data_IF_015200469453
#
_entry.id   IF_015200469453
#
_cell.length_a   1.000
_cell.length_b   1.000
_cell.length_c   1.000
_cell.angle_alpha   90.00
_cell.angle_beta   90.00
_cell.angle_gamma   90.00
#
_symmetry.space_group_name_H-M   'P 1'
#
loop_
_entity.id
_entity.type
_entity.pdbx_description
1 polymer ?
#
# COMPACT_ATOMS: atom_id res chain seq x y z
N UNK A 1 7.61 16.08 26.30
CA UNK A 1 6.71 16.38 24.85
C UNK A 1 6.26 17.61 24.71
N UNK A 2 5.75 18.09 25.10
CA UNK A 2 4.86 19.63 24.94
C UNK A 2 6.36 20.72 24.53
N UNK A 3 7.03 20.73 25.44
CA UNK A 3 8.03 21.77 25.15
C UNK A 3 8.76 21.75 23.66
N UNK A 4 9.13 20.05 23.22
CA UNK A 4 9.53 20.21 22.11
C UNK A 4 9.11 20.32 21.11
N UNK A 5 7.13 20.23 21.12
CA UNK A 5 6.43 20.69 20.28
C UNK A 5 6.62 22.41 20.04
N UNK A 6 6.37 22.99 21.01
CA UNK A 6 6.79 24.72 20.70
C UNK A 6 7.85 24.75 20.28
N UNK A 7 8.97 23.98 20.03
CA UNK A 7 10.38 24.56 19.56
C UNK A 7 10.08 23.86 18.07
N UNK A 8 9.29 23.11 18.07
CA UNK A 8 9.10 22.36 16.78
C UNK A 8 8.73 23.42 15.46
N UNK A 9 7.05 23.91 16.50
CA UNK A 9 5.79 24.43 15.72
C UNK A 9 6.33 26.34 15.59
N UNK A 10 6.94 26.58 16.36
CA UNK A 10 7.53 28.28 16.71
C UNK A 10 7.51 29.04 15.56
N UNK A 11 6.96 30.50 15.24
CA UNK A 11 6.32 31.10 16.08
C UNK A 11 4.75 30.42 16.60
N UNK A 12 4.32 29.23 15.58
CA UNK A 12 2.77 29.28 15.79
C UNK A 12 2.11 28.63 17.28
N UNK A 13 1.59 29.33 18.12
CA UNK A 13 0.59 28.54 19.20
C UNK A 13 -0.01 27.16 18.95
N UNK A 14 0.48 26.46 20.09
CA UNK A 14 0.35 25.52 20.40
C UNK A 14 -1.33 24.77 20.10
N UNK A 15 -2.25 25.97 20.39
CA UNK A 15 -3.83 25.47 20.20
C UNK A 15 -3.99 26.31 19.11
N UNK A 16 -3.62 26.59 18.33
CA UNK A 16 -4.12 26.93 16.96
C UNK A 16 -3.47 25.85 16.23
N UNK A 17 -2.36 24.94 16.53
CA UNK A 17 -1.90 23.93 15.87
C UNK A 17 -3.00 22.67 15.99
N UNK A 18 -3.18 22.38 16.99
CA UNK A 18 -4.72 21.75 17.73
C UNK A 18 -5.81 21.52 16.88
N UNK A 19 -6.26 22.89 16.83
CA UNK A 19 -7.38 23.67 16.70
C UNK A 19 -7.24 23.28 14.91
N UNK A 20 -6.06 23.39 14.04
CA UNK A 20 -5.91 22.67 13.17
C UNK A 20 -6.34 21.61 12.30
N UNK A 21 -5.51 20.77 13.55
CA UNK A 21 -5.41 19.39 13.75
C UNK A 21 -6.63 18.61 13.51
N UNK A 22 -7.39 18.93 14.32
CA UNK A 22 -9.02 18.69 14.69
C UNK A 22 -9.72 19.22 13.62
N UNK A 23 -9.48 20.64 13.47
CA UNK A 23 -10.44 20.61 11.78
C UNK A 23 -9.93 19.90 10.56
N UNK A 24 -9.23 19.12 10.67
CA UNK A 24 -9.21 18.31 9.91
C UNK A 24 -9.08 16.74 10.03
N UNK A 25 -10.23 16.71 10.95
CA UNK A 25 -11.17 15.48 11.02
C UNK A 25 -10.22 14.53 12.20
N UNK A 26 -8.94 15.22 13.30
CA UNK A 26 -8.82 14.25 13.87
C UNK A 26 -9.34 14.06 15.14
N UNK A 27 -9.79 13.01 15.82
CA UNK A 27 -10.35 12.72 16.70
C UNK A 27 -9.42 11.82 17.71
N UNK A 28 -9.35 12.66 19.07
CA UNK A 28 -8.40 12.22 19.88
C UNK A 28 -9.11 10.88 20.47
N UNK A 29 -10.57 10.89 20.90
CA UNK A 29 -11.25 9.74 21.31
C UNK A 29 -11.00 8.74 20.56
N UNK A 30 -11.31 8.43 19.21
CA UNK A 30 -11.20 7.58 18.48
C UNK A 30 -9.76 7.23 18.12
N UNK A 31 -8.89 8.07 17.76
CA UNK A 31 -7.51 7.82 17.97
C UNK A 31 -7.19 6.56 19.39
N UNK A 32 -7.55 7.16 20.64
CA UNK A 32 -7.03 6.25 22.13
C UNK A 32 -8.03 4.30 22.03
N UNK A 33 -8.97 4.66 21.24
CA UNK A 33 -10.18 3.46 21.14
C UNK A 33 -9.20 2.76 20.29
N UNK A 34 -8.97 3.29 19.30
CA UNK A 34 -8.09 2.02 18.00
C UNK A 34 -7.48 1.74 18.36
N UNK A 35 -6.61 2.44 19.12
CA UNK A 35 -4.80 2.11 19.22
C UNK A 35 -4.45 1.51 20.23
N UNK A 36 -4.11 0.43 20.73
CA UNK A 36 -4.13 -0.48 21.70
C UNK A 36 -3.12 0.40 22.88
N UNK A 37 -1.82 0.62 22.78
CA UNK A 37 -0.71 1.32 23.62
C UNK A 37 -1.10 2.96 23.76
N UNK A 38 -1.93 3.22 23.02
CA UNK A 38 -3.05 5.07 23.43
C UNK A 38 -3.77 4.95 24.71
N UNK A 39 -4.57 3.53 24.94
CA UNK A 39 -5.58 3.13 25.71
C UNK A 39 -5.57 4.14 27.36
N UNK A 40 -3.78 3.91 27.87
CA UNK A 40 -3.73 4.80 28.72
C UNK A 40 -3.15 6.52 28.77
N UNK A 41 -3.68 7.23 27.34
CA UNK A 41 -3.44 8.53 27.45
C UNK A 41 -4.73 9.14 27.72
N UNK A 42 -4.98 10.08 28.07
CA UNK A 42 -6.20 11.09 27.78
C UNK A 42 -5.94 11.79 26.71
N UNK A 43 -7.09 12.37 26.13
CA UNK A 43 -7.41 13.07 24.67
C UNK A 43 -6.19 14.07 24.58
N UNK A 44 -5.95 14.93 25.71
CA UNK A 44 -4.75 16.12 25.48
C UNK A 44 -3.45 14.99 24.84
N UNK A 45 -3.25 13.99 25.30
CA UNK A 45 -2.06 13.23 25.23
C UNK A 45 -1.81 13.05 24.04
N UNK A 46 -2.77 12.29 23.18
CA UNK A 46 -3.24 11.62 22.31
C UNK A 46 -3.28 12.64 20.91
N UNK A 47 -3.57 13.54 21.15
CA UNK A 47 -3.27 14.96 20.48
C UNK A 47 -2.04 14.91 20.30
N UNK A 48 -0.98 15.56 21.45
CA UNK A 48 -0.26 15.95 21.51
C UNK A 48 1.17 14.72 20.67
N UNK A 49 0.75 13.62 21.27
CA UNK A 49 1.32 12.37 20.68
C UNK A 49 1.47 12.28 19.01
N UNK A 50 -0.12 12.30 18.53
CA UNK A 50 -0.49 12.36 17.05
C UNK A 50 0.71 13.61 16.74
N UNK A 51 0.50 14.66 16.94
CA UNK A 51 1.09 15.89 16.30
C UNK A 51 2.84 15.57 16.34
N UNK A 52 3.00 14.81 17.21
CA UNK A 52 4.70 15.05 17.03
C UNK A 52 5.10 13.92 16.56
N UNK A 53 4.31 12.75 16.47
CA UNK A 53 5.06 11.49 15.60
C UNK A 53 3.53 10.33 15.42
N UNK A 54 2.87 10.19 16.03
CA UNK A 54 1.24 9.73 15.40
C UNK A 54 0.71 9.76 14.12
N UNK A 55 1.35 10.63 13.44
CA UNK A 55 0.63 11.03 12.04
C UNK A 55 2.14 10.29 11.08
N UNK A 56 2.94 9.29 11.51
CA UNK A 56 4.05 9.20 11.39
C UNK A 56 4.18 7.44 10.91
N UNK A 57 3.62 7.06 12.54
CA UNK A 57 3.64 5.74 12.44
C UNK A 57 2.17 5.07 11.99
N UNK A 58 1.52 5.20 11.37
CA UNK A 58 0.61 4.43 10.15
C UNK A 58 -0.25 3.65 10.68
N UNK A 59 -0.26 3.96 12.20
CA UNK A 59 -1.38 3.02 13.27
C UNK A 59 -2.83 3.30 12.41
N UNK A 60 -3.57 2.59 12.58
CA UNK A 60 -4.88 2.45 12.43
C UNK A 60 -5.87 2.90 12.91
N UNK A 61 -7.02 3.79 12.58
CA UNK A 61 -8.15 4.44 13.57
C UNK A 61 -8.53 5.38 12.54
N UNK A 62 -9.83 5.94 12.57
CA UNK A 62 -10.64 6.47 11.74
C UNK A 62 -10.06 7.91 11.61
N UNK A 63 -10.69 8.41 10.97
CA UNK A 63 -10.33 10.24 10.30
C UNK A 63 -11.30 10.85 9.70
N UNK A 64 -12.06 12.27 10.35
CA UNK A 64 -13.33 12.34 9.61
C UNK A 64 -12.48 13.13 8.15
N UNK A 65 -13.50 13.78 7.30
CA UNK A 65 -13.39 14.47 6.26
C UNK A 65 -13.30 15.80 6.23
N UNK A 66 -12.56 16.98 7.01
CA UNK A 66 -12.81 18.36 6.48
C UNK A 66 -11.26 19.01 6.30
N UNK A 67 -11.36 18.45 4.96
CA UNK A 67 -10.31 18.90 3.90
C UNK A 67 -10.06 20.40 4.49
N UNK A 68 -10.98 21.40 4.54
CA UNK A 68 -11.06 22.69 5.21
C UNK A 68 -9.54 22.79 6.35
N UNK A 69 -9.51 22.41 7.27
CA UNK A 69 -8.28 22.15 7.96
C UNK A 69 -6.30 21.81 7.57
N UNK A 70 -6.82 21.40 6.26
CA UNK A 70 -5.41 21.24 5.85
C UNK A 70 -5.06 22.33 4.97
N UNK A 71 -6.25 23.22 4.70
CA UNK A 71 -5.71 24.53 4.21
C UNK A 71 -5.37 25.75 5.34
N UNK A 72 -6.03 25.30 6.28
CA UNK A 72 -5.87 25.84 7.70
C UNK A 72 -4.34 25.50 8.17
N UNK A 73 -3.85 24.42 8.05
CA UNK A 73 -2.56 23.73 8.99
C UNK A 73 -1.19 24.44 7.99
N UNK A 74 -1.94 24.53 6.75
CA UNK A 74 -0.30 25.35 5.99
C UNK A 74 -0.71 26.41 5.85
N UNK A 75 -1.25 27.44 6.33
CA UNK A 75 -1.50 28.19 6.58
C UNK A 75 -0.95 29.12 7.64
N UNK A 76 -0.75 28.59 8.77
CA UNK A 76 -0.11 28.17 10.66
C UNK A 76 1.38 28.55 9.94
N UNK A 77 1.58 29.64 10.58
CA UNK A 77 3.47 30.39 10.92
C UNK A 77 3.88 29.38 11.55
N UNK A 78 4.66 28.26 11.18
CA UNK A 78 5.65 27.55 11.48
C UNK A 78 7.08 27.69 10.81
N UNK A 79 7.98 28.11 11.56
CA UNK A 79 9.02 28.02 10.91
C UNK A 79 9.39 26.62 10.24
N UNK A 80 9.32 25.60 11.01
CA UNK A 80 9.71 24.23 10.28
C UNK A 80 9.10 23.79 9.33
N UNK A 81 8.92 24.59 8.20
CA UNK A 81 7.66 24.22 7.14
C UNK A 81 7.93 22.71 6.42
N UNK A 82 9.11 22.09 6.63
CA UNK A 82 9.35 20.63 6.74
C UNK A 82 8.26 19.80 7.08
N UNK A 83 8.30 19.83 8.13
CA UNK A 83 7.60 19.36 9.61
C UNK A 83 5.97 19.95 9.51
N UNK A 84 5.50 21.30 9.13
CA UNK A 84 4.28 21.67 8.91
C UNK A 84 3.39 20.65 7.82
N UNK A 85 4.16 20.69 6.77
CA UNK A 85 4.33 19.79 5.27
C UNK A 85 3.72 18.36 5.72
N UNK A 86 5.19 17.69 6.55
CA UNK A 86 4.54 16.55 7.01
C UNK A 86 3.64 15.78 7.96
N UNK A 87 3.29 16.73 8.84
CA UNK A 87 1.95 16.79 9.45
C UNK A 87 0.54 16.89 8.51
N UNK A 88 0.83 17.73 7.93
CA UNK A 88 -0.63 18.05 6.72
C UNK A 88 -0.83 16.89 5.84
N UNK A 89 0.64 16.20 5.38
CA UNK A 89 0.66 14.90 4.75
C UNK A 89 -0.06 13.40 5.48
N UNK A 90 0.65 13.50 6.45
CA UNK A 90 -0.10 11.93 7.10
C UNK A 90 -1.65 12.44 7.69
N UNK A 91 -2.31 13.54 8.07
CA UNK A 91 -3.07 13.94 8.15
C UNK A 91 -3.87 13.30 6.94
N UNK A 92 -4.02 14.13 5.36
CA UNK A 92 -4.84 13.51 4.51
C UNK A 92 -4.85 12.22 3.75
N UNK A 93 -3.53 11.35 3.88
CA UNK A 93 -3.08 10.19 3.74
C UNK A 93 -4.21 9.55 4.48
N UNK A 94 -4.10 9.80 5.86
CA UNK A 94 -5.27 8.99 6.67
C UNK A 94 -6.99 9.64 6.07
N UNK A 95 -7.05 10.66 5.86
CA UNK A 95 -8.24 10.62 5.30
C UNK A 95 -8.83 9.74 3.98
N UNK A 96 -7.48 10.11 3.29
CA UNK A 96 -7.89 8.67 2.10
C UNK A 96 -7.90 7.42 2.55
N UNK A 97 -6.85 6.97 3.19
CA UNK A 97 -7.25 5.33 3.74
C UNK A 97 -8.48 5.21 4.77
N UNK A 98 -9.02 6.66 5.25
CA UNK A 98 -10.55 5.92 5.58
C UNK A 98 -11.76 5.71 4.93
N UNK A 99 -11.35 6.71 3.64
CA UNK A 99 -12.22 7.19 2.64
C UNK A 99 -12.43 5.55 1.77
N UNK A 100 -11.15 5.52 1.11
CA UNK A 100 -10.89 3.90 0.63
C UNK A 100 -11.57 2.92 1.27
N UNK A 101 -11.26 2.79 2.95
CA UNK A 101 -11.72 1.61 3.29
C UNK A 101 -13.35 1.58 3.62
N UNK A 102 -13.82 2.83 3.55
CA UNK A 102 -15.71 3.12 3.70
C UNK A 102 -16.05 3.00 2.17
N UNK A 103 -15.97 4.17 1.40
CA UNK A 103 -16.13 3.54 -0.01
C UNK A 103 -15.36 5.30 -1.24
N UNK A 104 -15.10 3.97 -2.55
CA UNK A 104 -14.11 4.36 -3.16
C UNK A 104 -14.71 5.80 -3.86
N UNK A 105 -16.10 6.33 -4.24
CA UNK A 105 -16.58 7.79 -4.07
C UNK A 105 -16.68 8.81 -3.86
N UNK A 106 -16.10 8.78 -2.16
CA UNK A 106 -15.76 9.82 -1.42
C UNK A 106 -14.40 10.00 -2.01
N UNK A 107 -13.57 8.86 -2.11
CA UNK A 107 -12.20 9.84 -2.70
C UNK A 107 -12.20 10.31 -3.80
N UNK A 108 -13.54 10.32 -4.88
CA UNK A 108 -13.62 11.10 -5.82
C UNK A 108 -12.96 12.69 -5.44
N UNK A 109 -14.55 12.64 -4.22
CA UNK A 109 -14.71 14.24 -3.82
C UNK A 109 -13.62 14.55 -3.15
N UNK A 110 -12.60 14.10 -2.61
CA UNK A 110 -11.38 14.28 -1.78
C UNK A 110 -10.14 14.62 -2.88
N UNK A 111 -10.42 14.03 -3.97
CA UNK A 111 -9.55 14.23 -5.40
C UNK A 111 -9.60 15.71 -5.59
N UNK A 112 -11.35 16.13 -6.24
CA UNK A 112 -11.28 17.55 -6.18
C UNK A 112 -11.15 18.46 -5.46
N UNK A 113 -11.00 18.25 -4.30
CA UNK A 113 -10.90 18.90 -2.71
C UNK A 113 -8.94 19.20 -3.33
N UNK A 114 -8.26 18.31 -3.00
CA UNK A 114 -7.22 18.27 -2.89
C UNK A 114 -6.66 19.27 -4.46
N UNK A 115 -7.19 18.78 -5.12
CA UNK A 115 -6.83 19.81 -6.53
C UNK A 115 -7.02 21.44 -6.56
N UNK A 116 -8.26 21.62 -5.97
CA UNK A 116 -8.44 22.91 -6.06
C UNK A 116 -7.93 23.95 -4.68
N UNK A 117 -6.92 23.02 -3.41
CA UNK A 117 -5.95 23.46 -2.81
C UNK A 117 -4.81 23.26 -3.55
N UNK A 118 -4.56 23.11 -4.99
CA UNK A 118 -3.27 23.09 -5.49
C UNK A 118 -2.22 21.38 -5.10
N UNK A 119 -2.86 21.39 -4.52
CA UNK A 119 -2.14 19.62 -4.67
C UNK A 119 -2.29 18.80 -5.87
N UNK A 120 -1.24 17.94 -6.32
CA UNK A 120 -1.43 16.80 -7.39
C UNK A 120 -1.45 15.87 -6.71
N UNK A 121 -3.10 15.29 -7.38
CA UNK A 121 -3.18 13.88 -6.69
C UNK A 121 -1.86 13.06 -8.04
N UNK A 122 -1.88 11.85 -6.78
CA UNK A 122 -1.26 10.50 -8.35
C UNK A 122 -2.04 9.10 -7.49
N UNK A 123 -2.41 8.43 -8.48
CA UNK A 123 -3.06 7.15 -7.84
C UNK A 123 -2.55 6.20 -7.67
N UNK A 124 -2.57 5.43 -6.77
CA UNK A 124 -1.92 3.70 -6.66
C UNK A 124 -2.77 2.90 -6.49
N UNK A 125 -2.74 1.55 -7.05
CA UNK A 125 -4.18 0.70 -7.37
C UNK A 125 -3.06 -0.47 -7.14
N UNK A 126 -3.00 -1.01 -5.76
CA UNK A 126 -2.61 -2.53 -5.45
C UNK A 126 -3.31 -3.26 -4.82
N UNK A 127 -2.47 -4.64 -4.62
CA UNK A 127 -2.41 -5.39 -3.06
C UNK A 127 -2.34 -4.65 -2.21
N UNK A 128 -1.88 -5.42 -1.10
CA UNK A 128 -1.26 -4.78 0.13
C UNK A 128 0.00 -4.38 0.12
N UNK A 129 0.86 -4.76 -0.44
CA UNK A 129 2.26 -4.28 -0.57
C UNK A 129 2.21 -2.67 -0.93
N UNK A 130 1.05 -2.19 -1.86
CA UNK A 130 0.49 -0.61 -2.10
C UNK A 130 0.84 -0.12 -1.33
N UNK A 131 0.25 -0.41 0.33
CA UNK A 131 0.38 0.80 1.35
C UNK A 131 1.86 1.07 1.42
N UNK A 132 2.90 0.53 1.11
CA UNK A 132 4.16 1.43 1.03
C UNK A 132 4.37 2.41 -0.14
N UNK A 133 3.55 2.66 -0.54
CA UNK A 133 3.10 4.58 -1.65
C UNK A 133 2.23 5.62 -0.71
N UNK A 134 1.88 5.55 0.47
CA UNK A 134 1.39 6.57 1.13
C UNK A 134 1.80 7.22 1.26
N UNK A 135 2.93 7.80 1.15
CA UNK A 135 3.47 9.33 1.82
C UNK A 135 3.65 10.22 0.81
N UNK A 136 3.36 12.01 1.04
CA UNK A 136 3.55 12.41 -0.19
C UNK A 136 4.79 12.92 -0.56
N UNK A 137 4.99 13.43 -1.29
CA UNK A 137 6.64 13.92 -1.97
C UNK A 137 6.42 15.39 -2.53
N UNK A 138 7.17 16.21 -1.96
CA UNK A 138 7.64 17.33 -2.24
C UNK A 138 8.65 17.72 -3.92
N UNK A 139 8.14 17.95 -4.54
CA UNK A 139 9.26 18.06 -5.95
C UNK A 139 8.77 19.55 -6.42
N UNK A 140 10.03 20.38 -5.65
CA UNK A 140 10.13 21.69 -6.26
C UNK A 140 9.04 22.36 -5.83
N UNK A 141 8.59 22.31 -4.63
CA UNK A 141 7.19 23.19 -4.31
C UNK A 141 6.12 22.72 -4.42
N UNK A 142 6.13 21.81 -5.51
CA UNK A 142 4.72 20.76 -5.61
C UNK A 142 4.39 20.05 -5.17
N UNK A 143 3.70 19.83 -4.03
CA UNK A 143 2.98 18.38 -3.53
C UNK A 143 2.37 17.76 -3.85
N UNK A 144 2.80 16.03 -4.16
CA UNK A 144 2.05 15.09 -4.45
C UNK A 144 1.57 14.41 -3.72
N UNK A 145 0.20 13.79 -3.39
CA UNK A 145 -0.87 12.81 -3.21
C UNK A 145 -0.88 12.04 -3.15
N UNK A 146 -0.76 10.94 -2.43
CA UNK A 146 -0.73 9.41 -3.33
C UNK A 146 -2.86 9.60 -2.37
N UNK A 147 -3.37 8.89 -3.43
CA UNK A 147 -4.99 8.39 -3.38
C UNK A 147 -4.65 6.62 -3.66
N UNK A 148 -4.36 6.10 -2.44
CA UNK A 148 -4.18 4.11 -2.61
C UNK A 148 -5.26 4.05 -2.20
N UNK A 149 -5.39 2.73 -2.98
CA UNK A 149 -6.31 1.93 -3.36
C UNK A 149 -5.75 0.51 -2.89
N UNK A 150 -6.06 0.29 -1.80
CA UNK A 150 -5.53 -1.03 -1.30
C UNK A 150 -6.33 -1.78 -1.41
N UNK A 151 -6.22 -2.88 -2.11
CA UNK A 151 -6.99 -4.08 -2.62
C UNK A 151 -6.23 -5.21 -2.02
N UNK A 152 -6.43 -5.46 -0.84
CA UNK A 152 -6.23 -6.77 0.40
C UNK A 152 -6.70 -8.25 -0.24
N UNK A 153 -6.00 -9.00 -0.44
CA UNK A 153 -5.72 -10.17 -1.26
C UNK A 153 -6.13 -10.03 -2.93
N UNK A 154 -6.09 -9.08 -3.13
CA UNK A 154 -6.73 -9.36 -4.65
C UNK A 154 -5.28 -9.67 -5.84
N UNK A 155 -5.38 -10.56 -6.65
CA UNK A 155 -4.47 -10.81 -7.33
C UNK A 155 -4.16 -10.32 -8.41
N UNK A 156 -3.10 -10.60 -9.38
CA UNK A 156 -2.79 -9.79 -11.08
C UNK A 156 -3.61 -11.02 -11.79
N UNK A 157 -3.58 -12.09 -11.65
CA UNK A 157 -4.69 -13.14 -11.88
C UNK A 157 -5.95 -13.08 -11.79
N UNK A 158 -6.76 -12.50 -10.74
CA UNK A 158 -7.88 -11.93 -10.50
C UNK A 158 -8.58 -10.81 -10.96
N UNK A 159 -7.95 -10.18 -11.69
CA UNK A 159 -8.44 -9.05 -11.73
C UNK A 159 -9.23 -8.99 -13.30
N UNK A 160 -8.75 -9.67 -14.38
CA UNK A 160 -9.17 -9.48 -15.75
C UNK A 160 -10.65 -10.86 -15.31
N UNK A 161 -10.89 -11.24 -14.14
CA UNK A 161 -11.49 -12.61 -14.12
C UNK A 161 -13.37 -11.86 -13.61
N UNK A 162 -13.99 -12.20 -13.73
CA UNK A 162 -15.47 -11.54 -13.68
C UNK A 162 -15.87 -12.97 -12.30
N UNK A 163 -15.51 -13.93 -12.09
CA UNK A 163 -16.00 -15.14 -11.52
C UNK A 163 -15.15 -14.73 -9.75
N UNK A 164 -13.99 -13.85 -9.40
CA UNK A 164 -13.38 -13.43 -8.53
C UNK A 164 -14.45 -12.95 -7.29
N UNK A 165 -14.33 -14.15 -6.41
CA UNK A 165 -14.62 -14.00 -5.06
C UNK A 165 -14.69 -12.23 -3.77
N UNK A 166 -13.31 -11.44 -4.64
CA UNK A 166 -12.82 -9.95 -4.46
C UNK A 166 -13.46 -8.71 -5.00
N UNK A 167 -13.99 -9.01 -6.21
CA UNK A 167 -14.89 -8.40 -7.26
C UNK A 167 -13.81 -7.00 -7.27
N UNK A 168 -12.39 -7.09 -7.00
CA UNK A 168 -11.55 -5.84 -7.54
C UNK A 168 -11.20 -5.18 -8.55
N UNK A 169 -11.30 -6.35 -9.67
CA UNK A 169 -11.18 -5.61 -11.02
C UNK A 169 -12.03 -4.65 -11.64
N UNK A 170 -13.84 -5.64 -11.27
CA UNK A 170 -14.62 -4.82 -11.34
C UNK A 170 -14.89 -3.31 -11.14
N UNK A 171 -14.88 -3.75 -9.66
CA UNK A 171 -15.09 -2.15 -8.37
C UNK A 171 -13.50 -1.30 -9.21
N UNK A 172 -12.90 -1.18 -9.52
CA UNK A 172 -11.67 -0.56 -9.91
C UNK A 172 -11.57 0.24 -11.69
N UNK A 173 -12.39 -1.16 -12.04
CA UNK A 173 -13.08 -0.31 -13.89
C UNK A 173 -14.28 0.68 -13.26
N UNK A 174 -14.91 0.27 -12.63
CA UNK A 174 -16.25 0.95 -12.51
C UNK A 174 -16.18 2.62 -11.58
N UNK A 175 -14.90 2.57 -10.71
CA UNK A 175 -14.55 3.84 -10.13
C UNK A 175 -13.37 4.83 -11.07
N UNK A 176 -12.89 3.94 -11.98
CA UNK A 176 -11.65 4.50 -13.25
C UNK A 176 -12.98 5.51 -14.22
N UNK A 177 -13.90 4.79 -14.77
CA UNK A 177 -14.78 4.93 -15.29
C UNK A 177 -15.49 6.57 -15.01
N UNK A 178 -15.61 6.23 -13.87
CA UNK A 178 -16.96 7.27 -13.04
C UNK A 178 -15.83 8.26 -12.52
N UNK A 179 -13.99 8.49 -12.55
CA UNK A 179 -13.29 9.52 -12.39
C UNK A 179 -12.81 10.35 -13.58
N UNK A 180 -12.66 9.41 -14.79
CA UNK A 180 -13.20 9.76 -16.02
C UNK A 180 -14.62 10.37 -16.56
N UNK A 181 -15.34 10.32 -16.45
CA UNK A 181 -17.04 10.90 -16.71
C UNK A 181 -17.11 12.26 -15.67
N UNK A 182 -16.19 12.46 -14.46
CA UNK A 182 -16.09 13.86 -13.42
C UNK A 182 -14.91 14.92 -14.59
N UNK A 183 -14.57 14.25 -15.25
CA UNK A 183 -13.56 15.15 -16.08
C UNK A 183 -12.18 15.11 -15.00
N UNK A 184 -11.62 14.09 -14.16
CA UNK A 184 -10.59 14.44 -13.64
C UNK A 184 -9.83 14.27 -13.88
N UNK A 185 -8.74 15.02 -14.27
CA UNK A 185 -7.36 14.53 -14.92
C UNK A 185 -6.57 14.39 -13.71
N UNK A 186 -5.98 13.18 -13.65
CA UNK A 186 -4.72 12.34 -12.84
C UNK A 186 -3.70 12.29 -14.04
N UNK A 187 -2.64 12.90 -13.43
CA UNK A 187 -1.71 12.77 -13.49
C UNK A 187 -0.93 11.28 -14.27
N UNK A 188 -0.81 10.28 -13.52
CA UNK A 188 -0.45 9.00 -13.53
C UNK A 188 -0.73 8.44 -11.84
N UNK A 189 -1.35 6.90 -13.09
CA UNK A 189 -2.20 5.63 -12.05
C UNK A 189 -1.01 4.79 -12.20
N UNK A 190 -0.56 4.47 -10.69
CA UNK A 190 0.28 3.43 -10.72
C UNK A 190 -0.43 1.99 -10.41
N UNK A 191 0.10 1.13 -11.03
CA UNK A 191 -0.81 -0.56 -10.82
C UNK A 191 0.39 -1.10 -10.29
N UNK A 192 0.20 -2.31 -9.00
CA UNK A 192 0.96 -2.88 -8.09
C UNK A 192 0.36 -4.00 -7.63
N UNK A 193 0.66 -5.10 -8.60
CA UNK A 193 -0.24 -6.65 -8.39
C UNK A 193 0.93 -7.33 -8.61
N UNK A 194 0.84 -8.57 -8.10
CA UNK A 194 1.15 -9.77 -8.30
C UNK A 194 2.37 -10.39 -7.51
N UNK A 195 2.26 -9.47 -6.15
CA UNK A 195 2.90 -10.14 -5.00
C UNK A 195 2.62 -11.00 -4.41
N UNK A 196 0.93 -11.11 -4.36
CA UNK A 196 0.12 -12.46 -3.49
C UNK A 196 0.36 -13.46 -5.01
N UNK A 197 0.51 -13.64 -5.90
CA UNK A 197 0.12 -14.64 -7.09
C UNK A 197 1.59 -15.51 -6.50
N UNK A 198 2.80 -14.21 -6.73
CA UNK A 198 3.99 -14.94 -6.51
C UNK A 198 4.22 -15.91 -5.17
N UNK A 199 4.25 -15.47 -4.34
CA UNK A 199 4.08 -15.70 -3.07
C UNK A 199 3.21 -16.69 -2.23
N UNK A 200 1.63 -16.55 -2.50
CA UNK A 200 0.81 -16.93 -2.28
C UNK A 200 -0.14 -18.18 -3.40
N UNK A 201 -0.28 -17.28 -3.98
CA UNK A 201 -1.56 -18.29 -4.68
C UNK A 201 -0.87 -19.42 -6.13
N UNK A 202 0.92 -19.20 -6.31
CA UNK A 202 1.05 -20.25 -6.94
C UNK A 202 1.35 -21.66 -6.33
N UNK A 203 1.57 -21.04 -5.06
CA UNK A 203 2.05 -22.24 -3.72
C UNK A 203 0.37 -23.03 -3.53
N UNK A 204 -0.55 -22.24 -3.35
CA UNK A 204 -2.42 -22.84 -3.07
C UNK A 204 -2.60 -23.28 -4.41
N UNK A 205 -1.69 -23.03 -5.37
CA UNK A 205 -2.65 -24.33 -6.51
C UNK A 205 -2.02 -25.41 -6.59
N UNK A 206 -0.62 -25.23 -6.26
CA UNK A 206 0.07 -26.60 -6.42
C UNK A 206 -0.41 -27.72 -4.67
N UNK A 207 -0.91 -26.76 -3.65
CA UNK A 207 -1.32 -27.72 -2.77
C UNK A 207 -2.79 -28.38 -3.05
N UNK A 208 -3.44 -27.42 -3.72
CA UNK A 208 -4.58 -28.56 -4.46
C UNK A 208 -4.52 -29.48 -5.46
N UNK A 209 -3.35 -29.62 -6.25
CA UNK A 209 -3.07 -30.26 -6.87
C UNK A 209 -2.08 -31.74 -6.12
N UNK A 210 -2.24 -31.51 -4.72
CA UNK A 210 -1.93 -32.75 -4.48
C UNK A 210 -0.63 -32.39 -4.53
N UNK A 211 0.33 -31.34 -4.84
CA UNK A 211 2.17 -31.34 -5.23
C UNK A 211 2.48 -30.87 -4.06
N UNK A 212 4.07 -31.69 -3.60
CA UNK A 212 4.09 -30.97 -2.67
C UNK A 212 5.87 -31.14 -3.12
N UNK A 213 6.11 -30.99 -4.32
CA UNK A 213 8.01 -30.58 -4.76
C UNK A 213 7.83 -29.32 -5.80
N UNK A 214 8.83 -28.86 -5.59
CA UNK A 214 8.61 -27.45 -6.25
C UNK A 214 8.91 -27.91 -8.08
N UNK A 215 8.23 -27.41 -8.61
CA UNK A 215 8.71 -27.10 -10.18
C UNK A 215 8.51 -25.74 -10.64
N UNK A 216 10.06 -25.40 -11.26
CA UNK A 216 10.18 -24.05 -12.08
C UNK A 216 9.54 -23.89 -13.49
N UNK A 217 9.06 -25.07 -13.75
CA UNK A 217 8.15 -24.95 -14.84
C UNK A 217 7.28 -24.68 -14.61
N UNK A 218 6.53 -25.73 -14.08
CA UNK A 218 4.81 -25.00 -13.15
C UNK A 218 4.74 -23.29 -12.54
N UNK A 219 5.86 -23.46 -12.22
CA UNK A 219 5.71 -21.63 -11.74
C UNK A 219 6.04 -20.81 -13.25
N UNK A 220 6.58 -21.09 -13.91
CA UNK A 220 6.68 -20.19 -15.25
C UNK A 220 5.55 -20.53 -15.85
N UNK A 221 4.83 -21.26 -15.80
CA UNK A 221 3.31 -21.63 -16.37
C UNK A 221 3.04 -20.45 -15.81
N UNK A 222 2.53 -20.32 -14.53
CA UNK A 222 1.63 -20.00 -13.65
C UNK A 222 1.98 -18.63 -13.60
N UNK A 223 2.91 -17.95 -14.16
CA UNK A 223 3.79 -16.55 -13.76
C UNK A 223 2.72 -16.48 -15.41
N UNK A 224 3.06 -16.45 -16.57
CA UNK A 224 2.53 -16.39 -17.81
C UNK A 224 0.98 -16.34 -17.50
N UNK A 225 0.06 -17.00 -17.09
CA UNK A 225 -0.78 -17.17 -16.66
C UNK A 225 -1.35 -15.60 -15.90
N UNK A 226 -0.79 -15.72 -14.83
CA UNK A 226 -1.05 -14.04 -13.78
C UNK A 226 -0.64 -13.03 -15.04
N UNK A 227 0.56 -12.86 -15.62
CA UNK A 227 0.85 -11.68 -16.44
C UNK A 227 -0.15 -11.47 -17.60
N UNK A 228 -0.28 -12.81 -18.47
CA UNK A 228 -1.81 -12.55 -19.00
C UNK A 228 -3.26 -11.98 -18.53
N UNK A 229 -3.63 -12.22 -17.71
CA UNK A 229 -4.77 -12.18 -17.27
C UNK A 229 -4.90 -10.31 -16.97
N UNK A 230 -3.61 -10.44 -16.33
CA UNK A 230 -2.75 -9.02 -15.84
C UNK A 230 -3.24 -8.15 -17.11
N UNK A 231 -2.56 -8.17 -18.25
CA UNK A 231 -2.58 -7.48 -19.40
C UNK A 231 -3.90 -7.86 -19.95
N UNK A 232 -4.96 -8.11 -20.20
CA UNK A 232 -5.86 -7.64 -20.44
C UNK A 232 -6.54 -7.17 -19.50
N UNK A 233 -6.72 -7.33 -18.75
CA UNK A 233 -7.32 -6.06 -17.47
C UNK A 233 -6.71 -4.87 -17.56
N UNK A 234 -5.73 -4.74 -17.54
CA UNK A 234 -4.69 -3.32 -18.49
C UNK A 234 -5.20 -2.73 -19.86
N UNK A 235 -5.54 -3.64 -21.00
CA UNK A 235 -5.98 -3.49 -21.83
C UNK A 235 -7.36 -2.56 -21.98
N UNK A 236 -7.83 -2.92 -20.32
CA UNK A 236 -9.11 -2.53 -20.51
C UNK A 236 -9.80 -1.35 -20.12
N UNK A 237 -9.00 -1.06 -19.36
CA UNK A 237 -8.28 0.39 -18.55
C UNK A 237 -7.70 1.80 -19.57
N UNK A 238 -7.37 0.73 -20.37
CA UNK A 238 -5.84 1.99 -21.13
C UNK A 238 -6.53 2.94 -21.68
N UNK A 239 -7.78 3.26 -21.31
CA UNK A 239 -8.46 4.63 -21.73
C UNK A 239 -8.02 5.45 -20.81
N UNK A 240 -8.05 5.11 -19.63
CA UNK A 240 -7.87 6.18 -18.33
C UNK A 240 -5.87 7.16 -18.14
N UNK A 241 -6.15 7.90 -19.16
CA UNK A 241 -4.76 8.47 -18.64
C UNK A 241 -3.45 8.26 -18.79
N UNK A 242 -2.34 8.06 -18.09
CA UNK A 242 -1.43 7.54 -17.82
C UNK A 242 -1.15 6.48 -17.25
N UNK A 243 -0.71 5.53 -17.04
CA UNK A 243 -0.56 4.35 -16.29
C UNK A 243 0.62 3.71 -16.17
N UNK A 244 1.12 3.17 -14.89
CA UNK A 244 2.39 2.99 -14.87
C UNK A 244 2.34 1.48 -14.52
N UNK A 245 3.14 0.40 -14.31
CA UNK A 245 3.08 -0.63 -13.40
C UNK A 245 4.14 -0.92 -12.60
N UNK A 246 4.24 -1.40 -11.43
CA UNK A 246 5.27 -0.96 -10.72
C UNK A 246 5.67 -2.21 -10.13
N UNK A 247 6.92 -2.70 -10.42
CA UNK A 247 6.99 -4.43 -10.02
C UNK A 247 6.68 -4.73 -8.45
N UNK A 248 6.88 -6.26 -8.78
CA UNK A 248 6.77 -6.88 -7.11
C UNK A 248 7.93 -6.62 -6.50
N UNK A 249 7.91 -6.76 -5.16
CA UNK A 249 9.58 -6.56 -4.21
C UNK A 249 9.81 -7.75 -3.98
N UNK A 250 10.93 -7.62 -3.48
CA UNK A 250 11.42 -9.16 -3.19
C UNK A 250 10.86 -9.29 -1.88
N UNK A 251 11.05 -10.85 -1.88
CA UNK A 251 10.36 -11.56 -0.67
C UNK A 251 10.86 -11.32 0.66
N UNK A 252 10.37 -10.95 1.67
CA UNK A 252 10.92 -10.75 3.39
C UNK A 252 10.08 -12.05 4.09
N UNK A 253 9.02 -12.63 3.65
CA UNK A 253 9.01 -13.92 4.39
C UNK A 253 9.89 -14.99 4.27
N UNK A 254 10.13 -15.43 5.62
CA UNK A 254 11.80 -15.98 5.88
C UNK A 254 11.12 -17.63 5.60
N UNK A 255 12.73 -18.31 5.32
CA UNK A 255 12.81 -19.40 5.16
C UNK A 255 11.73 -20.14 6.40
N UNK A 256 12.24 -19.64 7.76
CA UNK A 256 11.90 -20.17 9.11
C UNK A 256 10.31 -19.52 9.20
N UNK A 257 9.47 -19.34 8.60
CA UNK A 257 8.04 -18.88 8.81
C UNK A 257 7.55 -19.35 7.97
N UNK A 258 8.27 -19.96 6.59
CA UNK A 258 7.26 -20.83 5.85
C UNK A 258 7.57 -22.50 6.60
N UNK A 259 8.60 -23.04 7.05
CA UNK A 259 8.90 -24.22 7.92
C UNK A 259 7.30 -24.21 8.67
N UNK A 260 7.25 -23.06 9.39
CA UNK A 260 6.22 -22.93 10.48
C UNK A 260 4.71 -23.32 10.36
N UNK A 261 4.78 -22.82 8.68
CA UNK A 261 3.25 -23.13 8.08
C UNK A 261 2.97 -22.26 8.17
N UNK A 262 3.50 -20.33 7.70
CA UNK A 262 2.53 -19.56 7.74
C UNK A 262 1.75 -19.48 6.47
N UNK A 263 0.62 -18.94 6.64
CA UNK A 263 -0.70 -18.92 5.78
C UNK A 263 -1.49 -17.36 6.09
N UNK A 264 -1.38 -16.36 4.83
CA UNK A 264 -2.13 -15.75 5.01
C UNK A 264 -3.65 -16.28 5.33
N UNK A 265 -3.92 -16.44 6.06
CA UNK A 265 -5.41 -16.75 6.47
C UNK A 265 -6.84 -16.17 5.41
N UNK A 266 -6.72 -15.17 4.95
CA UNK A 266 -7.35 -14.55 3.93
C UNK A 266 -7.41 -14.97 2.82
N UNK A 267 -5.88 -14.69 2.24
CA UNK A 267 -5.91 -15.51 0.73
C UNK A 267 -6.39 -17.12 0.90
N UNK A 268 -5.76 -17.66 1.53
CA UNK A 268 -6.03 -19.08 1.98
C UNK A 268 -7.12 -19.74 1.33
N UNK A 269 -8.19 -18.94 2.29
CA UNK A 269 -9.72 -19.20 2.53
C UNK A 269 -10.13 -18.24 1.13
N UNK A 270 -9.90 -17.78 0.48
CA UNK A 270 -10.22 -17.09 -0.83
C UNK A 270 -10.11 -18.31 -1.99
N UNK A 271 -8.61 -18.71 -2.03
CA UNK A 271 -8.33 -19.53 -3.28
C UNK A 271 -8.67 -20.79 -3.19
N UNK A 272 -9.06 -21.36 -1.50
CA UNK A 272 -8.76 -22.98 -1.40
C UNK A 272 -10.44 -23.25 -0.98
N UNK A 273 -11.05 -22.26 -0.38
CA UNK A 273 -12.23 -22.71 0.64
C UNK A 273 -12.05 -23.64 2.00
N UNK A 274 -10.44 -24.38 2.08
CA UNK A 274 -10.11 -24.97 2.97
C UNK A 274 -9.68 -24.08 4.43
N UNK A 275 -9.51 -24.41 5.69
CA UNK A 275 -9.65 -23.61 7.06
C UNK A 275 -8.11 -23.53 7.03
N UNK A 276 -7.52 -22.03 7.38
CA UNK A 276 -5.90 -21.98 7.98
C UNK A 276 -5.46 -22.74 9.08
N UNK A 277 -5.62 -23.46 9.21
CA UNK A 277 -5.28 -24.69 10.15
C UNK A 277 -4.74 -25.81 9.09
N UNK A 278 -5.34 -26.17 8.33
CA UNK A 278 -5.49 -27.09 7.49
C UNK A 278 -4.28 -27.04 6.19
N UNK A 279 -4.55 -26.05 6.08
CA UNK A 279 -3.55 -25.24 4.87
C UNK A 279 -2.10 -25.23 5.55
N UNK A 280 -2.21 -24.94 6.93
CA UNK A 280 -0.73 -24.88 7.27
C UNK A 280 -0.37 -25.87 7.67
N UNK A 281 -1.00 -26.83 8.03
CA UNK A 281 -0.27 -27.91 7.92
C UNK A 281 0.21 -28.55 6.33
N UNK A 282 -0.62 -28.44 5.26
CA UNK A 282 -0.23 -29.10 4.08
C UNK A 282 0.97 -27.81 3.93
N UNK A 283 1.02 -26.92 4.16
CA UNK A 283 2.13 -25.44 3.94
C UNK A 283 3.44 -26.22 4.21
N UNK A 284 3.52 -26.80 5.65
CA UNK A 284 5.04 -27.59 6.52
C UNK A 284 5.25 -28.76 5.83
N UNK A 285 4.38 -29.17 4.38
CA UNK A 285 5.05 -30.68 4.02
C UNK A 285 5.09 -29.93 2.62
N UNK A 286 5.06 -29.06 2.11
CA UNK A 286 5.67 -28.44 1.03
C UNK A 286 7.25 -28.09 0.93
N UNK A 287 8.16 -28.40 0.03
CA UNK A 287 9.18 -27.91 -0.62
C UNK A 287 9.05 -26.66 -1.03
N UNK A 288 9.54 -25.36 0.04
CA UNK A 288 9.33 -23.99 -0.43
C UNK A 288 10.98 -23.73 -0.81
N UNK A 289 11.17 -22.95 -2.19
CA UNK A 289 12.45 -22.85 -2.37
C UNK A 289 12.72 -21.93 -1.45
N UNK A 290 14.46 -21.90 -1.36
CA UNK A 290 15.34 -20.91 -0.53
C UNK A 290 14.70 -19.28 -0.65
N UNK A 291 14.88 -18.77 0.23
CA UNK A 291 15.08 -16.89 0.18
C UNK A 291 15.51 -16.47 -1.35
N UNK A 292 16.78 -16.92 -1.88
CA UNK A 292 17.36 -16.57 -2.84
C UNK A 292 16.52 -16.75 -3.96
N UNK A 293 16.37 -18.19 -4.22
CA UNK A 293 15.74 -18.84 -4.97
C UNK A 293 14.30 -17.66 -5.31
N UNK A 294 13.23 -17.77 -4.34
CA UNK A 294 12.03 -16.97 -4.11
C UNK A 294 12.32 -15.12 -5.01
N UNK A 295 13.44 -15.06 -4.50
CA UNK A 295 13.65 -13.51 -5.23
C UNK A 295 14.16 -13.84 -6.72
N UNK A 296 15.04 -14.77 -7.50
CA UNK A 296 15.03 -14.79 -8.65
C UNK A 296 13.73 -15.14 -9.24
N UNK A 297 13.15 -16.00 -8.39
CA UNK A 297 11.33 -15.61 -8.95
C UNK A 297 10.38 -14.30 -9.13
N UNK A 298 11.00 -13.93 -8.14
CA UNK A 298 10.28 -12.58 -8.28
C UNK A 298 11.03 -11.65 -9.32
N UNK A 299 12.18 -11.77 -9.58
CA UNK A 299 12.97 -11.00 -10.32
C UNK A 299 12.57 -11.82 -12.02
N UNK A 300 12.03 -13.12 -12.01
CA UNK A 300 11.74 -13.67 -12.93
C UNK A 300 10.20 -12.94 -13.84
N UNK A 301 9.21 -13.02 -12.22
CA UNK A 301 8.01 -12.52 -12.94
C UNK A 301 7.90 -11.09 -12.70
N UNK A 302 8.94 -10.22 -12.38
CA UNK A 302 9.36 -8.33 -12.94
C UNK A 302 9.70 -8.32 -14.11
N UNK A 303 10.24 -9.43 -15.02
CA UNK A 303 11.02 -9.49 -16.04
C UNK A 303 9.53 -9.37 -16.75
N UNK A 304 8.56 -10.46 -16.76
CA UNK A 304 7.76 -10.76 -17.74
C UNK A 304 6.84 -9.79 -17.25
N UNK A 305 6.16 -9.06 -16.21
CA UNK A 305 5.85 -7.50 -16.14
C UNK A 305 6.24 -6.90 -17.34
N UNK A 306 7.96 -6.50 -16.85
CA UNK A 306 8.61 -5.14 -17.98
C UNK A 306 8.15 -5.54 -19.27
N UNK A 307 8.37 -6.45 -20.02
CA UNK A 307 7.91 -7.16 -21.31
C UNK A 307 6.19 -6.37 -21.49
N UNK A 308 5.61 -6.84 -20.47
CA UNK A 308 4.32 -6.51 -20.65
C UNK A 308 3.76 -5.28 -20.81
N UNK A 309 4.84 -4.50 -20.06
CA UNK A 309 4.18 -2.52 -20.07
C UNK A 309 5.03 -2.17 -21.16
N UNK A 310 6.09 -2.61 -21.71
CA UNK A 310 7.09 -2.44 -22.94
C UNK A 310 5.62 -2.73 -23.81
N UNK A 311 5.12 -4.03 -24.31
CA UNK A 311 4.05 -4.04 -24.96
C UNK A 311 3.20 -3.14 -25.29
N UNK A 312 2.44 -3.08 -24.15
CA UNK A 312 1.48 -2.34 -23.94
C UNK A 312 1.67 -0.82 -24.11
N UNK A 313 2.87 -0.36 -24.54
CA UNK A 313 3.67 1.16 -24.16
C UNK A 313 3.13 1.79 -22.63
N UNK A 314 3.28 1.00 -21.55
CA UNK A 314 3.01 1.74 -20.17
C UNK A 314 4.42 1.86 -19.94
N UNK A 315 4.71 2.78 -18.47
CA UNK A 315 5.50 2.74 -18.02
C UNK A 315 5.88 1.57 -16.97
N UNK A 316 6.83 1.72 -17.03
CA UNK A 316 7.53 0.55 -15.92
C UNK A 316 8.24 1.02 -14.67
N UNK A 317 7.99 0.54 -13.56
CA UNK A 317 8.85 1.31 -12.55
C UNK A 317 9.38 0.08 -11.86
N UNK A 318 11.09 -0.13 -11.24
CA UNK A 318 11.79 -1.06 -10.81
C UNK A 318 11.95 -0.03 -9.50
N UNK A 319 10.86 -0.90 -8.55
CA UNK A 319 10.93 -1.22 -7.01
C UNK A 319 11.50 -2.59 -6.13
N UNK A 320 12.03 -3.39 -7.44
CA UNK A 320 12.29 -4.37 -7.07
C UNK A 320 13.70 -4.22 -7.11
N UNK A 321 14.73 -4.14 -7.87
CA UNK A 321 16.31 -4.35 -7.87
C UNK A 321 16.72 -2.86 -6.94
N UNK A 322 16.16 -1.79 -6.78
CA UNK A 322 17.08 -1.18 -5.77
C UNK A 322 17.25 -1.83 -3.89
N UNK A 323 16.32 -3.09 -3.88
CA UNK A 323 16.04 -3.27 -2.59
C UNK A 323 16.70 -4.56 -2.58
N UNK A 324 17.18 -5.01 -3.49
CA UNK A 324 18.01 -6.01 -3.47
C UNK A 324 19.10 -5.80 -3.40
N UNK A 325 19.92 -6.60 -1.97
CA UNK A 325 21.30 -6.32 -2.01
C UNK A 325 22.97 -7.40 -2.83
N UNK A 326 23.43 -6.77 -1.78
CA UNK A 326 24.85 -7.97 -3.09
C UNK A 326 24.79 -9.23 -3.07
N UNK A 327 24.10 -9.94 -1.54
CA UNK A 327 23.46 -11.37 -1.67
C UNK A 327 22.55 -12.06 -2.88
N UNK A 328 21.96 -11.34 -3.47
CA UNK A 328 21.22 -11.59 -4.56
C UNK A 328 19.30 -12.05 -3.66
N UNK A 329 19.42 -11.00 -2.83
CA UNK A 329 18.53 -11.44 -1.49
C UNK A 329 17.78 -9.80 -1.26
N UNK A 330 16.61 -9.70 -0.67
CA UNK A 330 16.25 -8.33 -0.18
C UNK A 330 17.81 -8.09 1.32
N UNK A 331 17.32 -6.56 1.01
CA UNK A 331 18.79 -5.98 1.66
C UNK A 331 18.21 -5.80 3.11
N UNK A 332 18.92 -6.14 3.96
CA UNK A 332 18.67 -6.14 6.01
C UNK A 332 18.40 -4.56 6.28
N UNK A 333 18.34 -4.00 5.57
CA UNK A 333 18.00 -2.49 5.92
C UNK A 333 16.76 -2.38 5.86
N UNK A 334 16.35 -2.71 4.62
CA UNK A 334 14.55 -2.55 4.31
C UNK A 334 13.92 -3.51 4.95
N UNK A 335 14.60 -4.65 5.99
CA UNK A 335 13.65 -5.12 6.87
C UNK A 335 13.36 -4.82 7.80
N UNK A 336 13.59 -4.02 8.59
CA UNK A 336 12.93 -3.46 9.71
C UNK A 336 12.76 -4.75 10.87
N UNK A 337 13.29 -5.18 11.53
CA UNK A 337 12.86 -5.64 12.88
C UNK A 337 11.39 -6.34 13.73
N UNK A 338 10.82 -7.19 11.88
CA UNK A 338 10.23 -8.01 12.01
C UNK A 338 10.46 -9.18 12.54
N UNK A 339 9.73 -10.39 13.03
CA UNK A 339 10.29 -11.45 13.26
C UNK A 339 9.89 -12.51 11.74
N UNK A 340 10.30 -11.87 10.76
CA UNK A 340 9.98 -11.99 9.09
C UNK A 340 8.89 -12.43 8.82
N UNK A 341 8.09 -12.43 9.75
CA UNK A 341 6.32 -13.00 9.19
C UNK A 341 5.59 -11.75 9.14
N UNK A 342 5.90 -10.41 8.66
CA UNK A 342 5.34 -9.55 8.44
C UNK A 342 5.54 -9.32 5.93
N UNK A 343 4.41 -9.18 5.42
CA UNK A 343 4.81 -9.17 4.46
C UNK A 343 4.66 -7.53 3.67
N UNK A 344 4.27 -6.80 4.57
CA UNK A 344 4.19 -5.42 4.58
C UNK A 344 6.23 -4.69 5.35
N UNK A 345 6.65 -5.49 5.31
CA UNK A 345 7.96 -5.41 6.07
C UNK A 345 9.33 -4.77 5.54
N UNK A 346 8.99 -4.38 3.82
CA UNK A 346 9.77 -3.64 3.28
C UNK A 346 9.55 -2.08 4.16
N UNK A 347 10.69 -1.44 4.83
CA UNK A 347 10.04 -0.01 5.29
C UNK A 347 10.71 0.98 4.50
N UNK A 348 10.44 1.70 4.12
CA UNK A 348 10.91 3.08 3.71
C UNK A 348 12.57 3.75 4.71
N UNK A 349 12.69 3.10 5.76
CA UNK A 349 13.41 3.51 6.77
C UNK A 349 14.85 3.06 6.52
N UNK A 350 15.63 2.88 5.60
CA UNK A 350 17.14 3.57 4.76
C UNK A 350 16.96 4.86 5.17
N UNK A 351 17.74 5.43 6.50
CA UNK A 351 17.98 6.84 7.04
C UNK A 351 18.85 7.77 5.66
N UNK A 352 17.94 8.99 5.80
CA UNK A 352 18.18 10.36 6.01
C UNK A 352 17.42 11.23 6.22
#
# INVERSE_FOLDING_TARGET
MIEMLKRIISPCPLDKLISAVRACGFDPAEYINSVNDMKNFNEDQATYHFILQGFRENRDFPMGRPMQGISELLNLSIENTGYQKLLASGVMVRQFQTAAKSNWDHLIELIKEIKSANFVPYIVIGDSHSELYSRFIDVDGRIFVPVNLVCSGATALGLGREDTRSGFGRRIYEWLKKLQSENIAIPEIFFKFGQVDVEFTSTFKRIKLDGNLFSLPDFVDFVDLSISSYEKFLREISYIGRLSVCSIFPPTLTDAAWNEGYVNANIAFAETGVSPESISKQVRNLEIPSMRSRTEMHALYNHKLKKMSEHLRLNFIDDFSPLVGNQGVVAEEFVPGHPGNDLSGVSAHGTD
#
